data_IF_863407139088
#
_entry.id   IF_863407139088
#
_cell.length_a   1.000
_cell.length_b   1.000
_cell.length_c   1.000
_cell.angle_alpha   90.00
_cell.angle_beta   90.00
_cell.angle_gamma   90.00
#
_symmetry.space_group_name_H-M   'P 1'
#
loop_
_entity.id
_entity.type
_entity.pdbx_description
1 polymer ?
#
# COMPACT_ATOMS: atom_id res chain seq x y z
N UNK A 1 -13.57 25.25 24.11
CA UNK A 1 -13.84 24.17 24.79
C UNK A 1 -14.16 22.96 24.14
N UNK A 2 -13.59 22.16 23.74
CA UNK A 2 -13.72 20.85 22.59
C UNK A 2 -14.19 20.05 23.58
N UNK A 3 -15.46 19.17 23.07
CA UNK A 3 -15.92 18.08 24.27
C UNK A 3 -15.70 17.06 22.95
N UNK A 4 -15.08 15.83 23.13
CA UNK A 4 -14.99 14.61 22.47
C UNK A 4 -16.22 13.50 23.29
N UNK A 5 -16.80 12.99 21.95
CA UNK A 5 -17.86 11.82 22.62
C UNK A 5 -17.19 10.29 22.63
N UNK A 6 -16.98 9.59 23.45
CA UNK A 6 -16.89 8.45 23.28
C UNK A 6 -17.96 7.26 23.38
N UNK A 7 -18.06 6.22 22.19
CA UNK A 7 -18.96 5.46 22.05
C UNK A 7 -18.62 3.95 22.75
N UNK A 8 -19.63 3.04 23.19
CA UNK A 8 -19.94 1.97 24.13
C UNK A 8 -20.11 0.87 23.02
N UNK A 9 -19.28 -0.14 23.06
CA UNK A 9 -19.58 -1.95 21.89
C UNK A 9 -20.60 -1.91 22.25
N UNK A 10 -21.20 -2.18 20.92
CA UNK A 10 -22.35 -3.31 21.07
C UNK A 10 -23.58 -3.44 21.57
N UNK A 11 -24.60 -3.32 20.72
CA UNK A 11 -25.86 -4.26 20.61
C UNK A 11 -27.06 -4.17 19.84
N UNK A 12 -27.13 -5.31 19.13
CA UNK A 12 -27.88 -5.87 18.27
C UNK A 12 -29.48 -6.22 18.99
N UNK A 13 -30.34 -5.90 18.47
CA UNK A 13 -31.15 -6.23 19.29
C UNK A 13 -32.62 -6.22 17.98
N UNK A 14 -33.86 -7.09 17.95
CA UNK A 14 -34.57 -7.84 16.71
C UNK A 14 -35.77 -6.92 16.43
N UNK A 15 -36.16 -7.25 15.27
CA UNK A 15 -37.66 -6.47 14.75
C UNK A 15 -38.73 -7.36 15.40
N UNK A 16 -39.39 -6.77 15.81
CA UNK A 16 -40.93 -7.01 16.09
C UNK A 16 -42.07 -5.42 15.80
N UNK A 17 -42.79 -6.52 14.27
CA UNK A 17 -43.82 -5.49 14.01
C UNK A 17 -44.94 -6.00 14.35
N UNK A 18 -46.15 -4.52 15.19
CA UNK A 18 -46.74 -4.78 15.63
C UNK A 18 -47.42 -3.44 15.11
N UNK A 19 -49.06 -3.42 14.54
CA UNK A 19 -49.72 -2.75 14.19
C UNK A 19 -50.62 -1.88 14.83
N UNK A 20 -50.53 -0.74 14.76
CA UNK A 20 -51.35 0.33 15.24
C UNK A 20 -51.78 1.54 14.89
N UNK A 21 -52.97 1.74 14.29
CA UNK A 21 -53.72 2.94 13.74
C UNK A 21 -53.71 4.05 14.38
N UNK A 22 -53.59 5.06 13.49
CA UNK A 22 -53.45 6.59 14.27
C UNK A 22 -54.83 7.25 14.56
N UNK A 23 -54.42 7.41 15.92
CA UNK A 23 -55.18 8.46 16.60
C UNK A 23 -55.47 10.07 15.82
N UNK A 24 -56.54 10.48 15.48
CA UNK A 24 -56.55 12.12 14.66
C UNK A 24 -56.82 12.67 16.28
N UNK A 25 -55.49 13.98 15.79
CA UNK A 25 -56.10 15.23 16.60
C UNK A 25 -55.65 16.49 15.76
N UNK A 26 -56.79 17.26 15.68
CA UNK A 26 -56.56 18.59 14.90
C UNK A 26 -56.31 19.82 16.00
N UNK A 27 -54.82 20.28 15.58
CA UNK A 27 -55.77 21.69 15.69
C UNK A 27 -53.76 22.44 15.11
N UNK A 28 -54.42 23.40 13.85
CA UNK A 28 -53.29 24.06 13.44
C UNK A 28 -52.60 25.15 14.74
N UNK A 29 -51.07 24.99 14.27
CA UNK A 29 -50.28 25.83 14.88
C UNK A 29 -48.87 25.96 13.95
N UNK A 30 -48.25 26.79 12.92
CA UNK A 30 -46.85 26.59 12.29
C UNK A 30 -46.35 26.00 13.39
N UNK A 31 -46.37 24.71 12.81
CA UNK A 31 -44.67 23.71 13.30
C UNK A 31 -44.17 24.04 11.92
N UNK A 32 -42.64 24.57 12.25
CA UNK A 32 -40.99 24.69 11.80
C UNK A 32 -40.49 23.40 11.17
N UNK A 33 -41.28 22.51 11.34
CA UNK A 33 -41.30 21.13 10.60
C UNK A 33 -41.37 20.93 9.23
N UNK A 34 -40.24 21.43 8.17
CA UNK A 34 -40.21 21.02 6.83
C UNK A 34 -40.24 19.32 6.34
N UNK A 35 -40.47 18.75 7.42
CA UNK A 35 -40.72 17.32 7.07
C UNK A 35 -41.88 16.18 7.63
N UNK A 36 -43.15 17.46 8.17
CA UNK A 36 -44.00 16.62 8.72
C UNK A 36 -44.87 15.11 7.50
N UNK A 37 -44.61 14.64 7.93
CA UNK A 37 -45.25 13.36 7.35
C UNK A 37 -46.86 12.93 6.65
N UNK A 38 -47.29 14.68 7.74
CA UNK A 38 -49.04 14.96 7.22
C UNK A 38 -48.74 15.59 5.99
N UNK A 39 -47.64 16.73 5.66
CA UNK A 39 -47.26 17.10 4.56
C UNK A 39 -46.84 16.47 3.10
N UNK A 40 -46.41 15.35 3.33
CA UNK A 40 -45.96 14.92 2.08
C UNK A 40 -46.70 14.06 1.29
N UNK A 41 -46.86 13.84 -0.34
CA UNK A 41 -47.01 13.92 -1.20
C UNK A 41 -47.01 11.34 -0.52
N UNK A 42 -47.92 11.34 -1.05
CA UNK A 42 -47.88 9.49 -0.81
C UNK A 42 -48.69 8.71 -2.02
N UNK A 43 -48.24 7.87 -2.81
CA UNK A 43 -48.87 6.95 -3.34
C UNK A 43 -49.85 6.05 -3.06
N UNK A 44 -50.58 5.74 -3.92
CA UNK A 44 -51.95 4.88 -3.86
C UNK A 44 -52.01 3.91 -2.84
N UNK A 45 -50.40 3.41 -2.42
CA UNK A 45 -50.60 2.61 -1.60
C UNK A 45 -50.57 3.40 0.36
N UNK A 46 -50.22 4.61 0.19
CA UNK A 46 -49.85 5.31 1.62
C UNK A 46 -48.65 5.81 1.47
N UNK A 47 -47.80 5.21 0.85
CA UNK A 47 -46.00 5.19 1.14
C UNK A 47 -45.82 6.64 0.53
N UNK A 48 -45.00 7.78 1.47
CA UNK A 48 -44.39 9.16 1.17
C UNK A 48 -43.33 8.66 -0.33
N UNK A 49 -43.22 10.13 -1.13
CA UNK A 49 -42.97 9.18 -2.27
C UNK A 49 -41.41 10.33 -2.24
N UNK A 50 -40.90 11.58 -1.49
CA UNK A 50 -40.48 12.26 -1.47
C UNK A 50 -39.07 12.28 0.02
N UNK A 51 -39.48 10.74 0.61
CA UNK A 51 -38.96 10.42 1.59
C UNK A 51 -37.64 9.02 1.28
N UNK A 52 -36.50 9.09 1.92
CA UNK A 52 -36.13 8.13 1.66
C UNK A 52 -36.10 7.23 2.77
N UNK A 53 -36.17 5.79 1.98
CA UNK A 53 -36.89 4.31 2.70
C UNK A 53 -36.44 4.22 3.77
N UNK A 54 -35.03 4.48 4.54
CA UNK A 54 -34.78 4.38 5.42
C UNK A 54 -35.70 5.80 6.45
N UNK A 55 -35.59 6.63 6.05
CA UNK A 55 -36.03 7.80 6.98
C UNK A 55 -37.46 7.43 7.10
N UNK A 56 -38.42 6.92 6.21
CA UNK A 56 -39.86 6.79 6.47
C UNK A 56 -39.81 5.53 7.41
N UNK A 57 -38.84 4.33 7.61
CA UNK A 57 -38.81 3.36 8.71
C UNK A 57 -38.29 3.65 9.96
N UNK A 58 -37.54 5.20 10.08
CA UNK A 58 -37.12 5.69 11.08
C UNK A 58 -38.27 6.79 11.63
N UNK A 59 -38.60 7.29 11.10
CA UNK A 59 -39.82 8.25 11.38
C UNK A 59 -40.93 7.58 12.04
N UNK A 60 -40.66 6.29 11.73
CA UNK A 60 -42.27 5.29 12.87
C UNK A 60 -41.86 4.59 13.84
N UNK A 61 -40.37 4.98 14.24
CA UNK A 61 -40.04 4.33 15.31
C UNK A 61 -41.30 4.89 16.23
N UNK A 62 -41.37 4.31 17.58
CA UNK A 62 -41.47 5.06 18.67
C UNK A 62 -40.39 5.71 19.21
N UNK A 63 -40.69 7.05 19.16
CA UNK A 63 -39.30 7.57 20.16
C UNK A 63 -39.83 7.70 21.38
N UNK A 64 -39.09 7.06 22.25
CA UNK A 64 -38.81 7.75 24.00
C UNK A 64 -38.77 8.97 24.55
N UNK A 65 -39.79 9.44 25.50
CA UNK A 65 -39.01 10.58 26.15
C UNK A 65 -37.77 11.39 26.12
N UNK A 66 -37.29 12.50 25.59
CA UNK A 66 -36.05 13.38 25.53
C UNK A 66 -35.77 12.95 26.95
N UNK A 67 -34.66 13.17 27.34
CA UNK A 67 -33.72 13.17 29.37
C UNK A 67 -34.68 14.27 29.37
N UNK A 68 -34.28 14.33 30.97
CA UNK A 68 -34.49 15.58 31.33
C UNK A 68 -33.80 17.00 30.93
N UNK A 69 -32.70 16.87 30.94
CA UNK A 69 -31.94 18.05 30.58
C UNK A 69 -32.29 18.18 28.90
N UNK A 70 -32.78 17.53 28.17
CA UNK A 70 -33.33 18.13 26.81
C UNK A 70 -34.94 18.10 26.44
N UNK A 71 -35.59 18.84 27.49
CA UNK A 71 -37.42 18.83 27.53
C UNK A 71 -37.49 20.65 26.75
N UNK A 72 -36.20 20.71 26.62
CA UNK A 72 -36.59 22.35 26.39
C UNK A 72 -35.98 22.26 24.47
N UNK A 73 -35.74 21.10 24.51
CA UNK A 73 -35.67 21.09 22.47
C UNK A 73 -36.54 20.23 22.35
N UNK A 74 -37.26 20.78 21.22
CA UNK A 74 -38.36 20.12 20.40
C UNK A 74 -38.13 18.79 20.12
N UNK A 75 -38.81 17.52 20.45
CA UNK A 75 -38.91 16.45 20.16
C UNK A 75 -38.48 16.52 18.97
N UNK A 76 -39.67 16.71 17.70
CA UNK A 76 -38.72 16.63 16.39
C UNK A 76 -37.86 16.62 16.10
N UNK A 77 -36.83 17.85 16.41
CA UNK A 77 -35.36 18.53 16.41
C UNK A 77 -34.40 17.49 16.70
N UNK A 78 -34.66 16.63 17.95
CA UNK A 78 -34.04 15.62 18.31
C UNK A 78 -33.48 13.98 17.43
N UNK A 79 -35.10 14.14 16.70
CA UNK A 79 -35.22 12.99 15.69
C UNK A 79 -34.37 13.21 14.70
N UNK A 80 -34.71 14.95 14.30
CA UNK A 80 -33.53 14.90 13.06
C UNK A 80 -32.45 14.64 12.76
N UNK A 81 -31.79 14.99 14.35
CA UNK A 81 -30.55 15.36 14.93
C UNK A 81 -30.18 13.74 15.13
N UNK A 82 -30.68 12.88 15.39
CA UNK A 82 -30.68 10.85 15.51
C UNK A 82 -30.59 11.02 14.04
N UNK A 83 -31.49 10.96 13.19
CA UNK A 83 -31.42 10.42 12.09
C UNK A 83 -30.19 11.17 11.44
N UNK A 84 -29.84 12.43 11.25
CA UNK A 84 -29.03 12.72 10.32
C UNK A 84 -27.12 12.29 11.14
N UNK A 85 -27.24 11.78 12.23
CA UNK A 85 -26.08 11.46 12.93
C UNK A 85 -26.05 9.96 12.75
N UNK A 86 -27.13 9.45 12.74
CA UNK A 86 -27.49 7.71 11.83
C UNK A 86 -27.37 7.75 10.14
N UNK A 87 -27.44 8.49 9.87
CA UNK A 87 -27.11 8.67 8.26
C UNK A 87 -25.72 8.82 8.05
N UNK A 88 -25.55 9.93 8.61
CA UNK A 88 -23.46 10.21 8.72
C UNK A 88 -22.52 8.82 9.29
N UNK A 89 -23.53 7.92 10.04
CA UNK A 89 -22.48 6.61 11.02
C UNK A 89 -22.58 5.84 9.58
N UNK A 90 -24.07 5.17 8.77
CA UNK A 90 -23.97 5.04 7.63
C UNK A 90 -23.04 5.36 6.17
N UNK A 91 -23.07 6.08 6.14
CA UNK A 91 -22.27 6.94 5.36
C UNK A 91 -20.81 6.79 5.23
N UNK A 92 -20.23 6.74 6.85
CA UNK A 92 -18.42 6.86 7.19
C UNK A 92 -18.46 4.84 7.31
N UNK A 93 -19.56 4.58 7.80
CA UNK A 93 -19.21 2.56 7.45
C UNK A 93 -19.12 2.60 5.86
N UNK A 94 -20.34 2.66 5.34
CA UNK A 94 -20.05 2.27 3.39
C UNK A 94 -18.93 2.57 3.46
N UNK A 95 -18.19 4.02 3.37
CA UNK A 95 -17.31 4.15 3.16
C UNK A 95 -15.83 3.42 3.34
N UNK A 96 -15.65 3.17 4.93
CA UNK A 96 -14.82 2.23 5.31
C UNK A 96 -15.29 0.53 4.58
N UNK A 97 -16.08 0.19 4.99
CA UNK A 97 -16.49 -1.30 3.96
C UNK A 97 -15.99 -0.97 2.66
N UNK A 98 -16.51 -0.17 2.00
CA UNK A 98 -15.83 0.02 0.11
C UNK A 98 -14.46 0.07 0.15
N UNK A 99 -13.38 0.38 1.03
CA UNK A 99 -12.37 0.35 1.07
C UNK A 99 -11.87 -1.17 2.00
N UNK A 100 -12.38 -1.34 2.49
CA UNK A 100 -12.11 -2.69 2.92
C UNK A 100 -12.40 -4.02 1.99
N UNK A 101 -13.36 -3.82 1.63
CA UNK A 101 -13.69 -5.01 0.32
C UNK A 101 -12.89 -4.65 -0.91
N UNK A 102 -11.91 -3.50 -0.88
CA UNK A 102 -11.27 -3.30 -2.13
C UNK A 102 -10.03 -3.81 -2.20
N UNK A 103 -9.60 -3.72 -0.89
CA UNK A 103 -7.99 -3.81 -0.27
C UNK A 103 -8.16 -5.81 -0.08
N UNK A 104 -9.25 -6.23 0.49
CA UNK A 104 -9.69 -7.49 -0.40
C UNK A 104 -9.36 -8.58 -1.57
N UNK A 105 -10.15 -7.37 -1.88
CA UNK A 105 -10.11 -7.74 -3.63
C UNK A 105 -8.53 -7.78 -4.00
N UNK A 106 -7.83 -7.09 -4.03
CA UNK A 106 -6.52 -6.47 -4.76
C UNK A 106 -5.46 -7.57 -3.79
N UNK A 107 -5.90 -8.22 -2.59
CA UNK A 107 -5.40 -9.07 -1.99
C UNK A 107 -5.68 -10.67 -2.77
N UNK A 108 -7.01 -10.95 -3.02
CA UNK A 108 -7.05 -12.19 -4.01
C UNK A 108 -7.05 -12.06 -5.28
N UNK A 109 -6.35 -10.90 -5.99
CA UNK A 109 -6.17 -10.76 -7.00
C UNK A 109 -4.39 -11.05 -7.34
N UNK A 110 -3.83 -11.29 -5.99
CA UNK A 110 -2.54 -11.14 -5.56
C UNK A 110 -2.03 -13.26 -6.52
N UNK A 111 -1.13 -13.40 -6.94
CA UNK A 111 -0.24 -14.60 -7.22
C UNK A 111 -0.25 -15.39 -6.17
N UNK A 112 0.45 -14.98 -5.24
CA UNK A 112 0.39 -15.98 -4.16
C UNK A 112 -0.79 -16.33 -3.03
N UNK A 113 -1.95 -15.53 -3.59
CA UNK A 113 -3.09 -15.56 -2.83
C UNK A 113 -3.78 -17.24 -2.78
N UNK A 114 -3.25 -17.93 -4.41
CA UNK A 114 -3.73 -19.51 -4.77
C UNK A 114 -3.16 -20.30 -4.31
N UNK A 115 -2.04 -19.70 -3.46
CA UNK A 115 -0.43 -20.89 -3.13
C UNK A 115 -1.03 -20.77 -1.23
N UNK A 116 -2.13 -19.76 -0.50
CA UNK A 116 -2.18 -19.95 0.24
C UNK A 116 -1.93 -20.82 1.23
N UNK A 117 -2.98 -21.75 0.84
CA UNK A 117 -3.01 -23.35 1.94
C UNK A 117 -1.69 -23.75 2.05
N UNK A 118 -1.18 -24.07 0.60
CA UNK A 118 -0.15 -25.25 0.03
C UNK A 118 1.09 -24.28 0.90
N UNK A 119 1.14 -23.06 1.39
CA UNK A 119 1.64 -22.52 2.31
C UNK A 119 2.03 -22.11 3.75
N UNK A 120 0.71 -22.91 4.38
CA UNK A 120 0.64 -22.90 5.58
C UNK A 120 0.20 -24.85 6.13
N UNK A 121 0.04 -25.09 5.20
CA UNK A 121 -0.07 -26.98 5.08
C UNK A 121 1.14 -27.20 5.04
N UNK A 122 2.23 -26.59 4.04
CA UNK A 122 3.49 -27.19 4.03
C UNK A 122 4.56 -26.73 5.78
N UNK A 123 3.92 -25.45 5.95
CA UNK A 123 4.75 -25.34 6.96
C UNK A 123 4.62 -25.54 8.40
N UNK A 124 3.44 -26.29 8.29
CA UNK A 124 2.87 -27.49 9.66
C UNK A 124 3.63 -28.43 9.98
N UNK A 125 4.08 -29.18 8.43
CA UNK A 125 5.02 -30.34 8.44
C UNK A 125 6.35 -30.07 8.16
N UNK A 126 7.12 -28.73 8.17
CA UNK A 126 8.22 -28.81 7.47
C UNK A 126 8.89 -27.51 8.53
N UNK A 127 9.83 -27.72 9.19
CA UNK A 127 10.60 -26.83 9.86
C UNK A 127 10.99 -25.65 8.81
N UNK A 128 11.54 -25.78 7.58
CA UNK A 128 11.86 -24.57 6.92
C UNK A 128 10.88 -24.69 5.79
N UNK A 129 10.86 -23.52 5.16
CA UNK A 129 10.49 -23.23 3.68
C UNK A 129 10.58 -22.34 2.96
N UNK A 130 10.97 -22.60 1.64
CA UNK A 130 11.12 -21.78 0.47
C UNK A 130 9.96 -21.36 -0.21
N UNK A 131 9.98 -20.22 -0.64
CA UNK A 131 9.23 -19.14 -1.20
C UNK A 131 9.70 -18.11 -2.25
N UNK A 132 9.79 -19.05 -3.79
CA UNK A 132 10.38 -17.86 -4.61
C UNK A 132 9.17 -17.54 -5.29
N UNK A 133 9.24 -16.45 -5.74
CA UNK A 133 7.99 -16.09 -6.59
C UNK A 133 8.85 -14.40 -7.41
N UNK A 134 8.21 -14.45 -8.41
CA UNK A 134 9.10 -12.66 -9.11
C UNK A 134 8.03 -11.92 -7.78
N UNK A 135 8.92 -10.51 -8.22
CA UNK A 135 8.57 -9.45 -7.63
C UNK A 135 7.17 -9.19 -7.85
N UNK A 136 6.21 -8.79 -6.98
CA UNK A 136 4.84 -8.24 -7.14
C UNK A 136 4.14 -9.48 -6.68
N UNK A 137 4.61 -10.55 -6.32
CA UNK A 137 3.74 -11.75 -6.69
C UNK A 137 2.82 -11.90 -5.26
N UNK A 138 3.61 -11.28 -4.51
CA UNK A 138 3.07 -10.42 -2.77
C UNK A 138 3.72 -11.49 -1.32
N UNK A 139 4.73 -11.86 -1.37
CA UNK A 139 5.22 -12.69 -0.41
C UNK A 139 5.55 -11.57 0.49
N UNK A 140 6.19 -10.59 0.53
CA UNK A 140 6.75 -9.94 1.63
C UNK A 140 5.04 -9.45 2.45
N UNK A 141 4.45 -8.90 1.51
CA UNK A 141 2.97 -8.51 2.84
C UNK A 141 2.32 -9.59 2.70
N UNK A 142 1.99 -10.77 2.26
CA UNK A 142 1.10 -11.86 2.86
C UNK A 142 1.22 -12.67 3.26
N UNK A 143 2.62 -13.34 3.14
CA UNK A 143 3.27 -14.70 3.93
C UNK A 143 2.96 -14.12 5.18
N UNK A 144 3.88 -12.86 5.85
CA UNK A 144 3.39 -12.84 7.47
C UNK A 144 1.86 -12.57 8.04
N UNK A 145 1.16 -12.09 6.76
CA UNK A 145 -0.52 -12.15 7.03
C UNK A 145 -0.75 -13.44 7.38
N UNK A 146 -1.00 -14.48 6.61
CA UNK A 146 -0.95 -16.40 6.27
C UNK A 146 -0.91 -16.52 7.86
N UNK A 147 0.44 -15.91 8.27
CA UNK A 147 0.73 -16.80 9.33
C UNK A 147 0.14 -16.08 10.70
N UNK A 148 -0.19 -14.73 10.67
CA UNK A 148 -0.77 -14.87 11.43
C UNK A 148 -2.31 -14.60 11.71
N UNK A 149 -2.77 -15.09 10.29
CA UNK A 149 -4.39 -15.82 10.33
C UNK A 149 -4.44 -16.78 10.79
N UNK A 150 -3.09 -17.53 10.52
CA UNK A 150 -3.53 -18.92 11.07
C UNK A 150 -2.65 -19.16 12.50
N UNK A 151 -2.48 -18.11 13.50
CA UNK A 151 -2.49 -18.38 14.96
C UNK A 151 -0.88 -18.57 15.44
N UNK A 152 -0.18 -17.94 14.29
CA UNK A 152 1.34 -18.26 14.67
C UNK A 152 1.39 -16.90 15.42
N UNK A 153 2.50 -16.63 16.27
CA UNK A 153 2.66 -15.89 17.01
C UNK A 153 4.17 -15.52 17.35
N UNK A 154 4.53 -14.42 17.59
CA UNK A 154 6.51 -14.09 17.69
C UNK A 154 7.11 -14.42 16.15
N UNK A 155 6.01 -13.50 14.93
CA UNK A 155 6.85 -13.68 13.78
C UNK A 155 8.17 -12.98 14.11
N UNK A 156 8.82 -12.80 13.15
CA UNK A 156 9.79 -12.07 13.29
C UNK A 156 9.91 -11.78 11.36
N UNK A 157 9.94 -10.75 10.96
CA UNK A 157 10.20 -10.81 9.60
C UNK A 157 11.81 -9.65 9.01
N UNK A 158 12.74 -10.04 8.67
CA UNK A 158 13.54 -9.27 8.26
C UNK A 158 13.41 -8.58 7.10
N UNK A 159 14.28 -7.31 7.16
CA UNK A 159 14.27 -6.62 5.90
C UNK A 159 15.77 -6.14 6.16
N UNK A 160 16.61 -5.83 3.97
CA UNK A 160 17.58 -5.63 4.21
C UNK A 160 17.56 -3.90 4.62
N UNK A 161 16.80 -3.37 4.26
CA UNK A 161 16.62 -1.74 5.05
C UNK A 161 15.84 -1.62 5.70
N UNK A 162 16.32 -0.44 6.16
CA UNK A 162 15.44 0.62 7.35
C UNK A 162 13.99 0.85 6.49
N UNK A 163 13.85 1.72 5.53
CA UNK A 163 13.10 2.42 5.36
C UNK A 163 12.07 1.34 4.30
N UNK A 164 12.53 -0.05 3.65
CA UNK A 164 11.50 -1.37 3.57
C UNK A 164 10.94 -1.41 4.42
N UNK A 165 11.93 -1.99 6.16
CA UNK A 165 11.34 -2.19 7.05
C UNK A 165 9.76 -1.74 7.86
N UNK A 166 10.19 -0.64 7.64
CA UNK A 166 9.09 0.43 8.37
C UNK A 166 8.12 0.72 7.67
N UNK A 167 7.92 0.34 6.04
CA UNK A 167 6.93 0.72 4.95
C UNK A 167 6.32 -0.62 5.05
N UNK A 168 6.73 -1.89 5.15
CA UNK A 168 6.15 -3.03 4.81
C UNK A 168 5.67 -3.65 6.41
N UNK A 169 5.86 -2.82 7.34
CA UNK A 169 5.02 -3.10 8.54
C UNK A 169 4.20 -2.08 8.73
N UNK A 170 3.98 -0.73 8.14
CA UNK A 170 3.07 -0.55 8.14
C UNK A 170 1.93 -0.76 7.19
N UNK A 171 2.30 -0.98 5.91
CA UNK A 171 1.51 -1.98 5.22
C UNK A 171 0.56 -3.02 5.45
N UNK A 172 1.43 -4.04 6.05
CA UNK A 172 0.91 -5.10 6.66
C UNK A 172 -0.49 -4.87 7.81
N UNK A 173 0.42 -3.72 8.93
CA UNK A 173 -0.73 -3.35 9.73
C UNK A 173 -1.95 -2.70 9.08
N UNK A 174 -1.92 -1.92 7.74
CA UNK A 174 -3.28 -1.36 7.69
C UNK A 174 -4.15 -2.73 6.60
N UNK A 175 -3.41 -3.22 5.79
CA UNK A 175 -3.95 -4.73 5.89
C UNK A 175 -4.69 -5.36 6.48
N UNK A 176 -3.82 -5.70 7.70
CA UNK A 176 -4.42 -6.77 8.70
C UNK A 176 -6.01 -5.86 9.34
N UNK A 177 -6.12 -4.67 9.11
CA UNK A 177 -6.96 -3.83 9.98
C UNK A 177 -6.26 -2.94 11.49
N UNK A 178 -4.57 -3.60 11.64
CA UNK A 178 -3.92 -3.35 12.93
C UNK A 178 -3.34 -1.59 12.90
N UNK A 179 -3.65 -0.83 11.76
CA UNK A 179 -2.67 0.30 11.36
C UNK A 179 -2.58 1.59 12.47
N UNK A 180 -3.89 0.73 13.97
CA UNK A 180 -3.89 1.76 14.61
C UNK A 180 -3.73 0.75 16.16
N UNK A 181 -3.43 -0.73 15.93
CA UNK A 181 -3.08 -1.54 16.33
C UNK A 181 -1.89 -1.69 16.86
N UNK A 182 -1.29 -2.82 17.70
CA UNK A 182 -0.20 -2.90 18.44
C UNK A 182 0.60 -4.33 18.13
N UNK A 183 -0.29 -5.24 17.23
CA UNK A 183 -0.29 -6.89 16.89
C UNK A 183 1.20 -6.80 15.68
N UNK A 184 0.87 -5.95 14.70
CA UNK A 184 2.14 -5.54 14.00
C UNK A 184 3.18 -4.43 14.38
N UNK A 185 4.20 -4.84 14.42
CA UNK A 185 5.47 -3.80 14.49
C UNK A 185 6.67 -3.71 13.94
N UNK A 186 7.09 -2.80 14.35
CA UNK A 186 8.68 -3.12 13.46
C UNK A 186 9.86 -1.81 14.25
N UNK A 187 11.04 -3.08 14.17
CA UNK A 187 12.20 -2.44 14.98
C UNK A 187 13.49 -2.44 14.33
N UNK A 188 13.48 -1.37 14.03
CA UNK A 188 15.21 -0.38 13.17
C UNK A 188 16.07 0.43 14.36
N UNK A 189 17.66 0.81 13.79
CA UNK A 189 18.15 1.18 14.65
C UNK A 189 17.77 2.41 15.21
N UNK A 190 17.66 2.50 16.56
CA UNK A 190 17.20 3.95 17.42
C UNK A 190 15.78 4.27 17.37
N UNK A 191 14.81 3.39 16.71
CA UNK A 191 13.47 3.17 16.60
C UNK A 191 12.91 2.09 16.98
N UNK A 192 11.56 1.98 17.73
CA UNK A 192 10.53 0.74 17.91
C UNK A 192 9.37 1.44 17.74
N UNK A 193 8.54 0.56 17.98
CA UNK A 193 7.16 0.26 17.73
C UNK A 193 6.49 -0.82 18.70
N UNK A 194 7.46 -1.89 18.79
CA UNK A 194 7.48 -2.92 19.59
C UNK A 194 6.89 -2.67 21.28
N UNK A 195 5.67 -3.61 21.27
CA UNK A 195 5.04 -3.55 22.79
C UNK A 195 4.93 -5.37 23.15
N UNK A 196 4.40 -5.23 24.22
CA UNK A 196 3.72 -6.56 24.69
C UNK A 196 2.83 -6.95 24.17
N UNK A 197 1.84 -6.49 23.70
CA UNK A 197 1.27 -6.89 22.65
C UNK A 197 1.45 -7.29 21.42
N UNK A 198 2.71 -7.15 20.97
CA UNK A 198 3.35 -7.45 19.46
C UNK A 198 3.32 -8.68 19.18
N UNK A 199 2.66 -9.21 18.23
CA UNK A 199 2.49 -10.63 17.64
C UNK A 199 3.62 -10.69 16.27
N UNK A 200 3.75 -9.73 15.50
CA UNK A 200 4.83 -9.54 14.22
C UNK A 200 5.63 -8.58 14.88
N UNK A 201 6.94 -8.76 14.14
CA UNK A 201 7.84 -8.30 14.15
C UNK A 201 8.68 -7.96 12.74
N UNK A 202 8.42 -6.69 12.46
CA UNK A 202 9.31 -6.43 10.93
C UNK A 202 10.96 -5.78 11.75
N UNK A 203 11.94 -6.24 11.17
CA UNK A 203 13.21 -5.75 11.65
C UNK A 203 13.88 -5.61 10.56
N UNK A 204 15.32 -4.97 10.85
CA UNK A 204 16.51 -5.28 9.50
C UNK A 204 16.77 -6.22 10.62
N UNK A 205 17.58 -6.79 9.31
CA UNK A 205 18.88 -8.33 9.66
C UNK A 205 19.95 -7.84 10.93
N UNK A 206 20.85 -6.77 10.75
CA UNK A 206 21.70 -6.37 11.71
C UNK A 206 21.15 -6.59 13.19
N UNK A 207 19.91 -6.29 13.61
CA UNK A 207 18.93 -6.56 14.79
C UNK A 207 18.81 -7.12 15.04
N UNK A 208 18.00 -8.01 14.38
CA UNK A 208 18.44 -9.76 14.56
C UNK A 208 19.50 -10.19 14.98
N UNK A 209 20.36 -10.16 13.99
CA UNK A 209 22.17 -10.78 14.70
C UNK A 209 21.99 -9.99 16.13
N UNK A 210 21.92 -9.07 16.33
CA UNK A 210 22.37 -8.41 17.63
C UNK A 210 21.31 -8.61 18.57
N UNK A 211 19.89 -9.58 18.16
CA UNK A 211 19.11 -9.85 19.32
C UNK A 211 19.85 -11.17 19.57
N UNK A 212 20.33 -12.18 18.72
CA UNK A 212 21.65 -13.51 18.56
C UNK A 212 22.31 -13.25 19.84
N UNK A 213 23.36 -12.07 19.69
CA UNK A 213 24.25 -11.73 20.98
C UNK A 213 23.75 -12.07 22.41
N UNK A 214 22.67 -11.40 22.08
CA UNK A 214 21.86 -11.99 23.73
C UNK A 214 21.26 -12.86 24.27
N UNK A 215 20.71 -13.25 23.11
CA UNK A 215 19.68 -14.54 23.02
C UNK A 215 19.83 -15.08 21.82
N UNK A 216 20.60 -16.29 21.96
CA UNK A 216 21.87 -17.09 21.04
C UNK A 216 20.00 -18.17 20.76
N UNK A 217 19.15 -18.22 20.94
CA UNK A 217 18.51 -19.39 20.35
C UNK A 217 16.81 -18.64 19.99
N UNK A 218 16.90 -16.94 20.51
CA UNK A 218 15.90 -16.13 19.78
C UNK A 218 14.46 -16.55 20.42
N UNK A 219 14.24 -16.83 21.57
CA UNK A 219 12.79 -17.48 22.02
C UNK A 219 12.02 -17.23 22.25
N UNK A 220 11.79 -15.85 21.70
CA UNK A 220 10.82 -15.05 21.71
C UNK A 220 10.38 -15.67 20.19
N UNK A 221 10.76 -15.66 19.29
CA UNK A 221 10.16 -15.86 18.14
C UNK A 221 9.65 -17.67 18.00
N UNK A 222 8.96 -17.60 17.37
CA UNK A 222 8.09 -18.96 16.50
C UNK A 222 8.48 -19.04 15.17
N UNK A 223 7.96 -17.63 14.47
CA UNK A 223 8.94 -18.15 12.62
C UNK A 223 9.44 -16.86 12.77
N UNK A 224 10.71 -17.27 12.11
CA UNK A 224 11.77 -16.36 11.01
C UNK A 224 11.43 -16.31 9.78
N UNK A 225 11.22 -15.51 9.51
CA UNK A 225 10.90 -15.09 7.80
C UNK A 225 12.06 -14.10 7.61
N UNK A 226 13.07 -14.93 6.78
CA UNK A 226 14.52 -14.18 6.07
C UNK A 226 13.76 -13.95 4.75
N UNK A 227 13.26 -12.34 4.58
CA UNK A 227 12.83 -12.03 3.20
C UNK A 227 13.68 -11.04 2.27
N UNK A 228 14.25 -11.35 1.28
CA UNK A 228 14.94 -10.70 0.18
C UNK A 228 16.06 -11.20 -0.13
N UNK A 229 16.41 -12.41 0.44
CA UNK A 229 17.81 -13.04 0.53
C UNK A 229 18.62 -13.25 -1.26
N UNK A 230 17.48 -13.14 -2.19
CA UNK A 230 18.32 -13.01 -3.24
C UNK A 230 19.45 -11.45 -3.13
N UNK A 231 19.21 -10.66 -2.47
CA UNK A 231 20.71 -9.61 -2.36
C UNK A 231 21.63 -9.73 -1.82
N UNK A 232 21.58 -11.20 -1.13
CA UNK A 232 23.23 -11.49 -0.83
C UNK A 232 23.90 -10.53 0.02
N UNK A 233 23.50 -10.14 0.76
CA UNK A 233 23.86 -8.94 1.69
C UNK A 233 24.45 -9.93 3.10
N UNK A 234 26.09 -9.63 3.38
CA UNK A 234 26.38 -9.94 4.09
C UNK A 234 26.02 -10.16 5.51
N UNK A 235 25.07 -9.66 5.98
CA UNK A 235 23.96 -9.76 7.14
C UNK A 235 22.85 -10.92 7.04
N UNK A 236 22.74 -11.39 5.90
CA UNK A 236 21.50 -12.21 5.67
C UNK A 236 22.52 -13.17 5.47
N UNK A 237 23.33 -13.53 4.50
CA UNK A 237 23.96 -14.70 4.46
C UNK A 237 24.63 -15.62 5.26
N UNK A 238 24.90 -14.39 7.00
CA UNK A 238 25.32 -14.56 7.82
C UNK A 238 23.98 -15.37 9.10
N UNK A 239 23.16 -14.65 8.74
CA UNK A 239 21.91 -15.14 9.36
C UNK A 239 21.51 -16.45 8.80
N UNK A 240 21.31 -16.89 7.86
CA UNK A 240 21.03 -18.13 7.34
C UNK A 240 22.25 -19.08 7.81
N UNK A 241 22.98 -18.77 7.66
CA UNK A 241 23.90 -19.75 8.25
C UNK A 241 23.84 -20.01 9.88
N UNK A 242 23.69 -18.66 10.98
CA UNK A 242 23.26 -19.09 12.19
C UNK A 242 22.25 -19.65 12.07
N UNK A 243 20.84 -19.56 11.47
CA UNK A 243 19.37 -19.84 11.84
C UNK A 243 19.82 -21.45 11.33
N UNK A 244 20.34 -21.97 10.23
CA UNK A 244 20.78 -23.45 9.66
C UNK A 244 20.96 -24.28 11.40
N UNK A 245 22.65 -23.71 11.95
CA UNK A 245 22.64 -24.34 13.05
C UNK A 245 21.83 -24.28 14.26
N UNK A 246 20.97 -22.52 14.37
CA UNK A 246 19.52 -23.00 15.37
C UNK A 246 18.39 -24.09 15.14
N UNK A 247 18.20 -24.50 13.64
CA UNK A 247 17.15 -25.51 13.63
C UNK A 247 17.33 -26.52 13.98
N UNK A 248 18.72 -27.35 14.25
CA UNK A 248 19.04 -28.56 13.99
C UNK A 248 18.72 -28.40 16.05
N UNK A 249 18.60 -27.21 16.55
CA UNK A 249 18.32 -26.95 18.33
C UNK A 249 17.09 -26.78 18.32
N UNK A 250 16.44 -26.33 17.44
CA UNK A 250 14.79 -25.37 17.99
C UNK A 250 13.48 -26.24 16.90
N UNK A 251 13.29 -27.29 17.26
CA UNK A 251 12.61 -28.40 16.60
C UNK A 251 11.26 -27.62 16.16
N UNK A 252 11.18 -26.68 17.35
CA UNK A 252 9.58 -25.47 16.99
C UNK A 252 9.99 -24.37 16.18
N UNK A 253 10.60 -23.76 16.11
CA UNK A 253 11.33 -23.03 15.55
C UNK A 253 10.94 -23.31 13.80
N UNK A 254 9.98 -22.70 13.28
CA UNK A 254 9.98 -22.38 11.36
C UNK A 254 10.51 -21.37 10.96
N UNK A 255 11.39 -21.70 9.71
CA UNK A 255 12.18 -20.38 9.08
C UNK A 255 11.85 -20.68 7.82
N UNK A 256 11.23 -19.44 7.61
CA UNK A 256 10.67 -19.06 6.02
C UNK A 256 11.92 -18.44 5.06
N UNK A 257 12.36 -18.82 3.77
CA UNK A 257 13.27 -17.95 3.06
C UNK A 257 12.15 -17.56 2.10
N UNK A 258 12.51 -16.50 1.94
CA UNK A 258 11.61 -16.03 0.76
C UNK A 258 12.38 -15.02 -0.64
N UNK A 259 12.39 -15.55 -1.61
CA UNK A 259 13.10 -15.22 -2.82
C UNK A 259 12.51 -14.86 -4.05
N UNK A 260 13.25 -13.40 -4.78
CA UNK A 260 12.65 -13.07 -6.25
C UNK A 260 13.27 -13.92 -7.42
N UNK A 261 14.22 -14.61 -6.77
CA UNK A 261 15.24 -15.17 -8.03
C UNK A 261 15.16 -16.74 -8.04
N UNK A 262 15.53 -17.05 -9.44
CA UNK A 262 15.63 -18.63 -9.72
C UNK A 262 16.42 -19.22 -8.89
N UNK A 263 17.51 -18.91 -8.41
CA UNK A 263 18.67 -19.48 -7.87
C UNK A 263 18.00 -20.11 -6.47
N UNK A 264 17.10 -20.79 -6.77
CA UNK A 264 16.41 -21.68 -5.68
C UNK A 264 17.19 -22.93 -5.73
N UNK A 265 18.24 -23.19 -6.53
CA UNK A 265 18.86 -24.69 -6.11
C UNK A 265 19.85 -24.54 -5.41
N UNK A 266 20.34 -23.16 -5.07
CA UNK A 266 21.46 -22.89 -3.98
C UNK A 266 20.83 -23.57 -2.35
N UNK A 267 20.09 -22.65 -2.24
CA UNK A 267 19.26 -22.82 -1.11
C UNK A 267 18.44 -24.00 -0.81
N UNK A 268 18.10 -24.54 -1.73
CA UNK A 268 17.61 -26.09 -1.64
C UNK A 268 18.51 -26.81 -1.02
N UNK A 269 20.05 -26.76 -2.28
CA UNK A 269 20.92 -27.63 -1.62
C UNK A 269 21.14 -27.30 -0.12
N UNK A 270 21.22 -25.52 0.36
CA UNK A 270 21.79 -25.79 1.66
C UNK A 270 20.78 -25.88 2.84
N UNK A 271 19.51 -25.99 2.31
CA UNK A 271 18.24 -26.61 3.53
C UNK A 271 17.85 -27.96 3.12
N UNK A 272 18.65 -28.86 2.92
CA UNK A 272 17.92 -30.42 2.28
C UNK A 272 16.86 -30.68 3.10
N UNK A 273 16.22 -31.10 1.92
CA UNK A 273 14.78 -31.56 2.02
C UNK A 273 13.33 -30.77 2.63
N UNK A 274 13.95 -29.02 2.31
CA UNK A 274 13.44 -27.73 2.55
C UNK A 274 12.07 -27.87 1.41
N UNK A 275 10.63 -28.26 1.16
CA UNK A 275 9.78 -27.45 0.02
C UNK A 275 9.85 -26.19 -0.27
N UNK A 276 9.72 -26.53 -1.65
CA UNK A 276 10.01 -25.41 -2.64
C UNK A 276 8.43 -24.35 -3.00
N UNK A 277 7.78 -23.50 -2.53
CA UNK A 277 6.74 -22.77 -3.11
C UNK A 277 7.29 -22.47 -4.08
N UNK A 278 6.69 -22.21 -5.39
CA UNK A 278 6.53 -21.71 -6.41
C UNK A 278 5.87 -20.57 -6.47
N UNK A 279 5.66 -19.02 -6.82
CA UNK A 279 4.47 -18.54 -7.07
C UNK A 279 5.00 -17.62 -8.51
N UNK A 280 4.21 -17.90 -9.58
CA UNK A 280 4.85 -16.97 -10.91
C UNK A 280 4.37 -15.80 -11.25
N UNK A 281 5.21 -14.80 -11.44
CA UNK A 281 5.13 -13.20 -11.54
C UNK A 281 4.20 -13.15 -12.31
N UNK A 282 3.33 -12.15 -12.24
CA UNK A 282 2.46 -11.28 -13.39
C UNK A 282 2.79 -9.99 -13.80
N UNK A 283 4.20 -10.58 -14.42
CA UNK A 283 4.69 -8.85 -15.26
C UNK A 283 3.82 -8.42 -16.18
N UNK A 284 3.60 -7.73 -15.96
CA UNK A 284 2.80 -6.38 -17.04
C UNK A 284 4.09 -6.03 -18.49
N UNK A 285 3.69 -6.07 -19.34
CA UNK A 285 4.19 -5.62 -20.46
C UNK A 285 4.79 -4.29 -20.47
N UNK A 286 6.18 -4.37 -20.65
CA UNK A 286 6.90 -2.79 -20.23
C UNK A 286 7.22 -2.25 -21.93
N UNK A 287 7.16 -0.83 -21.83
CA UNK A 287 7.20 -0.42 -23.08
C UNK A 287 8.16 0.52 -23.08
N UNK A 288 9.43 -0.12 -24.10
CA UNK A 288 10.74 0.40 -24.01
C UNK A 288 10.57 1.73 -25.06
N UNK A 289 10.51 2.81 -24.77
CA UNK A 289 10.89 4.48 -25.66
C UNK A 289 11.78 5.28 -25.85
N UNK A 290 12.38 5.49 -26.79
CA UNK A 290 13.37 5.66 -26.57
C UNK A 290 13.11 7.51 -27.45
N UNK A 291 13.60 8.53 -26.48
CA UNK A 291 13.43 10.11 -26.83
C UNK A 291 15.21 10.04 -27.12
N UNK A 292 15.04 10.56 -28.37
CA UNK A 292 17.15 10.90 -28.94
C UNK A 292 17.23 12.03 -28.80
N UNK A 293 17.75 12.71 -27.35
CA UNK A 293 17.90 13.98 -27.10
C UNK A 293 18.94 14.52 -28.90
N UNK A 294 18.43 14.76 -29.63
CA UNK A 294 18.87 15.10 -30.68
C UNK A 294 19.66 16.40 -31.10
N UNK A 295 18.96 17.59 -30.20
CA UNK A 295 19.49 18.94 -30.67
C UNK A 295 20.68 19.65 -29.29
N UNK A 296 20.88 18.98 -28.77
CA UNK A 296 21.46 19.33 -27.52
C UNK A 296 23.70 18.78 -27.59
N UNK A 297 23.49 17.89 -28.39
CA UNK A 297 24.83 17.42 -28.44
C UNK A 297 25.87 17.98 -29.36
N UNK A 298 25.12 18.52 -30.09
CA UNK A 298 25.53 19.05 -31.23
C UNK A 298 26.45 20.92 -31.09
N UNK A 299 25.58 21.14 -29.62
CA UNK A 299 26.30 22.87 -29.99
C UNK A 299 26.75 22.51 -28.36
N UNK A 300 27.04 21.98 -27.81
CA UNK A 300 27.64 21.32 -26.32
C UNK A 300 29.00 21.30 -26.72
N UNK A 301 29.92 21.70 -27.39
CA UNK A 301 31.29 21.49 -27.12
C UNK A 301 31.74 22.87 -26.15
N UNK A 302 30.44 23.63 -25.80
CA UNK A 302 31.23 24.56 -24.97
C UNK A 302 30.57 24.45 -23.29
N UNK A 303 31.40 23.88 -22.42
CA UNK A 303 30.59 24.62 -21.04
C UNK A 303 29.20 24.62 -20.41
N UNK A 304 28.97 23.57 -19.84
CA UNK A 304 28.27 23.23 -18.54
C UNK A 304 28.18 21.81 -18.19
N UNK A 305 28.27 21.37 -17.42
CA UNK A 305 28.01 20.13 -17.24
C UNK A 305 26.79 20.06 -16.25
N UNK A 306 25.73 21.27 -16.33
CA UNK A 306 24.64 21.55 -15.57
C UNK A 306 23.84 20.76 -16.52
N UNK A 307 22.68 19.88 -16.00
CA UNK A 307 21.42 19.11 -16.82
C UNK A 307 20.46 20.03 -17.08
N UNK A 308 20.06 19.49 -18.14
CA UNK A 308 18.56 20.79 -19.19
C UNK A 308 17.31 20.04 -18.53
N UNK A 309 16.83 20.27 -17.96
CA UNK A 309 15.66 20.47 -17.38
C UNK A 309 14.35 19.87 -18.77
N UNK A 310 14.49 20.33 -19.95
CA UNK A 310 13.90 20.79 -20.96
C UNK A 310 13.06 18.92 -21.13
N UNK A 311 14.18 18.32 -21.51
CA UNK A 311 13.58 16.81 -21.82
C UNK A 311 12.76 16.04 -20.92
N UNK A 312 12.73 16.52 -19.46
CA UNK A 312 11.53 16.11 -18.49
C UNK A 312 10.74 16.87 -18.44
N UNK A 313 10.05 18.23 -18.77
CA UNK A 313 8.96 19.18 -18.77
C UNK A 313 8.56 18.07 -20.17
N UNK A 314 9.04 18.36 -20.92
CA UNK A 314 8.68 17.68 -22.29
C UNK A 314 8.12 16.19 -22.12
N UNK A 315 8.41 15.60 -21.19
CA UNK A 315 8.02 13.93 -21.14
C UNK A 315 6.68 14.16 -19.94
N UNK A 316 6.42 14.67 -19.45
CA UNK A 316 5.21 14.97 -18.49
C UNK A 316 3.97 15.81 -19.20
N UNK A 317 4.02 16.66 -20.41
CA UNK A 317 3.49 16.94 -21.38
C UNK A 317 2.86 16.19 -22.18
N UNK A 318 3.55 14.99 -22.80
CA UNK A 318 3.64 13.89 -23.78
C UNK A 318 2.83 12.65 -22.51
N UNK A 319 2.78 12.20 -21.37
CA UNK A 319 2.09 11.75 -20.28
C UNK A 319 0.33 12.39 -20.27
N UNK A 320 0.67 13.83 -19.90
CA UNK A 320 -0.62 14.39 -19.91
C UNK A 320 -1.64 14.48 -21.16
N UNK A 321 -0.54 14.46 -22.75
CA UNK A 321 -1.86 14.35 -23.60
C UNK A 321 -1.88 12.91 -24.22
N UNK A 322 -1.20 11.79 -23.44
CA UNK A 322 -1.71 10.47 -23.75
C UNK A 322 -2.18 9.89 -23.13
N UNK A 323 -2.44 10.32 -21.85
CA UNK A 323 -3.11 9.37 -20.83
C UNK A 323 -4.17 10.69 -19.85
N UNK A 324 -5.62 10.22 -20.17
CA UNK A 324 -6.38 10.92 -19.26
C UNK A 324 -6.34 10.96 -18.01
N UNK A 325 -6.82 11.86 -17.26
CA UNK A 325 -6.21 12.86 -15.84
C UNK A 325 -7.33 11.96 -14.83
N UNK A 326 -7.64 11.00 -15.26
CA UNK A 326 -9.25 10.04 -14.75
C UNK A 326 -8.15 8.46 -14.37
N UNK A 327 -7.01 8.58 -15.11
CA UNK A 327 -6.43 7.64 -15.12
C UNK A 327 -5.15 7.79 -14.65
N UNK A 328 -4.95 6.89 -12.99
CA UNK A 328 -3.68 6.84 -12.65
C UNK A 328 -2.43 6.77 -13.29
N UNK A 329 -1.15 7.39 -12.98
CA UNK A 329 0.15 6.96 -13.69
C UNK A 329 1.31 7.91 -12.84
N UNK A 330 1.69 7.57 -11.88
CA UNK A 330 2.20 8.56 -11.77
C UNK A 330 4.02 8.76 -12.16
N UNK A 331 5.21 9.30 -12.05
CA UNK A 331 6.59 9.39 -12.58
C UNK A 331 7.21 9.27 -12.09
N UNK A 332 8.22 8.43 -11.93
CA UNK A 332 10.12 8.37 -11.01
C UNK A 332 10.81 8.90 -12.49
N UNK A 333 11.33 9.86 -12.20
CA UNK A 333 12.86 10.33 -12.42
C UNK A 333 13.97 10.01 -12.16
N UNK A 334 14.80 9.08 -12.35
CA UNK A 334 16.14 8.52 -12.14
C UNK A 334 17.45 9.93 -12.27
N UNK A 335 18.12 10.51 -11.93
CA UNK A 335 19.04 12.20 -11.57
C UNK A 335 19.94 11.35 -10.95
N UNK A 336 21.46 11.75 -10.90
CA UNK A 336 22.36 11.40 -10.36
C UNK A 336 22.84 11.60 -9.08
N UNK A 337 22.15 12.89 -8.86
CA UNK A 337 22.24 14.05 -7.55
C UNK A 337 21.48 14.64 -7.08
N UNK A 338 21.68 15.16 -6.17
CA UNK A 338 20.67 16.38 -5.66
C UNK A 338 20.96 17.77 -6.08
N UNK A 339 22.10 18.05 -6.97
CA UNK A 339 22.14 19.35 -7.44
C UNK A 339 21.03 18.97 -8.65
N UNK A 340 21.43 18.25 -9.38
CA UNK A 340 20.36 17.61 -10.55
C UNK A 340 18.86 17.64 -10.47
N UNK A 341 18.48 16.75 -9.43
CA UNK A 341 17.18 16.97 -8.98
C UNK A 341 16.67 18.13 -8.71
N UNK A 342 17.43 19.44 -7.66
CA UNK A 342 16.72 20.48 -7.34
C UNK A 342 16.63 21.41 -9.17
N UNK A 343 17.72 21.12 -10.19
CA UNK A 343 17.65 21.73 -11.26
C UNK A 343 16.53 21.30 -11.92
N UNK A 344 15.65 20.25 -12.22
CA UNK A 344 15.02 19.57 -12.83
C UNK A 344 13.65 19.82 -12.26
N UNK A 345 13.55 19.64 -10.92
CA UNK A 345 12.47 19.85 -9.61
C UNK A 345 11.68 21.71 -10.29
N UNK A 346 12.49 22.39 -10.09
CA UNK A 346 12.52 23.75 -10.09
C UNK A 346 11.50 23.97 -11.61
N UNK A 347 12.17 23.20 -12.75
CA UNK A 347 10.89 23.60 -13.54
C UNK A 347 9.92 22.82 -14.24
N UNK A 348 9.88 21.75 -13.37
CA UNK A 348 8.85 20.70 -13.05
C UNK A 348 7.68 21.66 -12.10
N UNK A 349 8.41 21.89 -11.39
CA UNK A 349 7.08 22.74 -10.37
C UNK A 349 6.19 24.03 -11.26
N UNK A 350 7.50 24.50 -12.24
CA UNK A 350 6.36 25.67 -12.69
C UNK A 350 5.40 25.14 -13.82
N UNK A 351 5.94 23.96 -14.44
CA UNK A 351 5.16 23.04 -14.82
C UNK A 351 3.89 22.91 -14.21
N UNK A 352 3.97 22.19 -13.12
CA UNK A 352 2.65 21.73 -12.53
C UNK A 352 2.12 22.83 -11.79
N UNK A 353 2.51 24.18 -11.47
CA UNK A 353 1.65 25.45 -11.03
C UNK A 353 0.81 26.06 -12.58
N UNK A 354 1.03 25.95 -13.60
CA UNK A 354 0.63 25.92 -14.66
C UNK A 354 -0.94 24.99 -14.93
N UNK A 355 -0.43 23.67 -15.11
CA UNK A 355 -1.37 22.61 -15.19
C UNK A 355 -2.26 21.95 -13.90
N UNK A 356 -1.62 22.18 -12.75
CA UNK A 356 -2.51 21.57 -11.70
C UNK A 356 -2.32 20.06 -11.52
N UNK A 357 -1.86 19.37 -12.30
CA UNK A 357 -1.52 17.80 -12.61
C UNK A 357 -0.77 17.10 -12.01
N UNK A 358 0.25 17.78 -11.41
CA UNK A 358 1.50 17.21 -10.70
C UNK A 358 1.34 17.77 -9.55
N UNK A 359 2.34 16.78 -8.89
CA UNK A 359 2.89 16.96 -7.45
C UNK A 359 4.17 16.92 -7.55
N UNK A 360 5.20 17.68 -7.58
CA UNK A 360 6.56 17.50 -7.77
C UNK A 360 6.99 16.81 -6.35
N UNK A 361 7.72 15.97 -6.34
CA UNK A 361 8.14 15.06 -4.70
C UNK A 361 10.16 14.95 -5.16
N UNK A 362 10.76 15.38 -4.07
CA UNK A 362 12.03 15.26 -4.12
C UNK A 362 12.51 13.68 -3.49
N UNK A 363 13.28 12.78 -4.07
CA UNK A 363 13.65 11.75 -2.93
C UNK A 363 14.95 11.51 -3.02
N UNK A 364 15.67 11.98 -2.29
CA UNK A 364 17.14 11.21 -1.90
C UNK A 364 17.77 11.66 -0.20
N UNK A 365 18.82 11.20 -0.18
CA UNK A 365 19.43 10.30 1.54
C UNK A 365 19.60 11.41 2.44
N UNK A 366 19.92 12.67 1.74
CA UNK A 366 20.11 13.83 2.70
C UNK A 366 18.29 14.14 3.22
N UNK A 367 17.24 14.28 2.52
CA UNK A 367 15.49 14.40 3.10
C UNK A 367 15.59 13.86 4.66
N UNK A 368 14.69 14.50 5.55
CA UNK A 368 14.24 13.82 6.81
C UNK A 368 13.29 12.69 6.48
N UNK A 369 13.19 11.75 7.68
CA UNK A 369 12.37 10.77 7.19
C UNK A 369 11.17 11.50 7.21
N UNK A 370 10.48 12.24 7.55
CA UNK A 370 9.22 13.09 7.53
C UNK A 370 8.82 12.93 6.07
N UNK A 371 9.83 13.58 5.09
CA UNK A 371 10.01 13.94 3.66
C UNK A 371 10.21 12.95 2.58
N UNK A 372 10.70 12.13 2.89
CA UNK A 372 11.03 10.88 2.10
C UNK A 372 9.61 10.24 2.78
N UNK A 373 8.98 9.69 3.37
CA UNK A 373 7.48 9.74 3.61
C UNK A 373 6.72 10.40 2.86
N UNK A 374 6.60 11.35 2.24
CA UNK A 374 5.74 12.27 1.66
C UNK A 374 5.99 11.45 0.39
N UNK A 375 6.60 10.66 -0.22
CA UNK A 375 6.15 9.71 -1.81
C UNK A 375 5.36 8.74 -1.67
N UNK A 376 5.17 8.00 -0.10
CA UNK A 376 4.36 6.92 -0.06
C UNK A 376 3.02 7.52 -0.34
N UNK A 377 2.05 8.69 0.07
CA UNK A 377 1.08 9.42 0.37
C UNK A 377 0.35 9.24 -1.27
N UNK A 378 -0.84 9.21 -1.09
CA UNK A 378 -1.79 8.84 -2.12
C UNK A 378 -2.42 9.98 -2.73
N UNK A 379 -1.95 10.76 -4.13
CA UNK A 379 -2.34 11.58 -4.63
C UNK A 379 -4.31 11.95 -4.55
N UNK A 380 -4.33 13.14 -4.59
CA UNK A 380 -5.37 13.25 -4.91
C UNK A 380 -6.46 12.90 -6.38
N UNK A 381 -7.55 12.53 -6.85
CA UNK A 381 -8.11 12.34 -7.87
C UNK A 381 -7.79 13.20 -8.79
N UNK A 382 -7.43 13.12 -10.02
CA UNK A 382 -7.13 14.07 -11.31
C UNK A 382 -6.21 14.11 -11.17
N UNK A 383 -5.25 14.16 -9.79
CA UNK A 383 -3.84 14.37 -9.79
C UNK A 383 -2.54 13.67 -9.96
N UNK A 384 -1.48 13.79 -10.24
CA UNK A 384 -0.26 12.58 -10.35
C UNK A 384 1.19 12.63 -9.63
N UNK A 385 1.61 12.07 -9.11
CA UNK A 385 3.16 12.66 -8.20
C UNK A 385 4.27 12.15 -9.68
N UNK A 386 5.40 13.32 -9.41
CA UNK A 386 6.42 13.44 -10.13
C UNK A 386 7.17 13.12 -9.17
N UNK A 387 8.22 12.34 -8.86
CA UNK A 387 9.13 12.21 -7.97
C UNK A 387 10.47 11.60 -9.04
N UNK A 388 11.59 12.97 -8.30
CA UNK A 388 13.18 12.96 -8.82
C UNK A 388 13.48 12.22 -7.86
N UNK A 389 14.54 10.75 -8.07
CA UNK A 389 15.03 10.76 -7.02
C UNK A 389 16.41 9.84 -7.70
N UNK A 390 17.42 9.97 -6.34
CA UNK A 390 19.01 9.06 -7.10
C UNK A 390 19.01 7.26 -6.74
N UNK A 391 19.59 6.67 -7.00
CA UNK A 391 19.60 5.16 -6.63
C UNK A 391 18.62 4.67 -5.38
N UNK A 392 18.30 5.64 -5.20
CA UNK A 392 17.49 4.95 -3.87
C UNK A 392 16.56 4.85 -3.52
N UNK A 393 15.57 5.05 -5.03
CA UNK A 393 14.54 4.43 -5.28
C UNK A 393 14.70 3.45 -5.49
N UNK A 394 15.84 2.61 -6.78
CA UNK A 394 16.29 1.59 -7.52
C UNK A 394 16.10 0.40 -6.52
N UNK A 395 16.45 0.62 -5.53
CA UNK A 395 16.53 -0.39 -4.47
C UNK A 395 16.07 -0.13 -3.04
N UNK A 396 16.18 0.92 -2.41
CA UNK A 396 15.98 1.24 -0.99
C UNK A 396 14.65 1.74 -1.12
N UNK A 397 13.53 1.47 -1.77
CA UNK A 397 12.26 2.00 -1.32
C UNK A 397 11.21 2.09 -3.04
N UNK A 398 9.83 1.64 -2.72
CA UNK A 398 9.24 1.10 -3.25
C UNK A 398 8.37 2.43 -3.24
N UNK A 399 7.99 2.47 -4.49
CA UNK A 399 6.22 4.05 -4.65
C UNK A 399 5.05 3.44 -5.28
N UNK A 400 4.19 3.49 -4.70
CA UNK A 400 3.09 2.54 -5.50
C UNK A 400 2.81 3.84 -6.34
N UNK A 401 2.17 3.52 -7.48
CA UNK A 401 1.52 4.34 -8.25
C UNK A 401 2.06 5.01 -9.87
N UNK A 402 3.40 4.39 -9.81
CA UNK A 402 4.42 4.52 -10.87
C UNK A 402 3.91 3.94 -12.20
N UNK A 403 3.99 4.86 -13.00
CA UNK A 403 3.66 3.88 -14.46
C UNK A 403 4.35 4.45 -15.42
N UNK A 404 5.07 5.95 -15.22
CA UNK A 404 6.13 5.95 -16.48
C UNK A 404 7.35 6.02 -15.19
N UNK A 405 8.53 5.54 -15.88
CA UNK A 405 9.84 5.65 -15.26
C UNK A 405 10.62 6.47 -16.36
N UNK A 406 11.80 6.96 -16.02
CA UNK A 406 12.64 8.12 -17.14
C UNK A 406 14.20 7.69 -16.22
N UNK A 407 15.15 7.45 -17.15
CA UNK A 407 16.36 7.27 -16.77
C UNK A 407 17.35 8.36 -17.65
N UNK A 408 17.79 8.84 -16.92
CA UNK A 408 18.65 10.20 -17.43
C UNK A 408 19.69 9.38 -18.37
N UNK A 409 20.21 8.24 -17.54
CA UNK A 409 21.16 7.14 -18.54
C UNK A 409 22.62 7.65 -18.45
N UNK A 410 23.43 7.24 -17.41
CA UNK A 410 25.08 7.87 -17.30
C UNK A 410 25.85 6.93 -17.40
N UNK A 411 25.47 5.72 -17.78
CA UNK A 411 26.26 5.08 -17.75
C UNK A 411 27.40 4.70 -19.06
N UNK A 412 27.04 5.11 -20.12
CA UNK A 412 27.51 4.71 -21.68
C UNK A 412 26.97 6.04 -22.74
N UNK A 413 27.33 7.38 -22.05
CA UNK A 413 26.97 8.99 -23.29
C UNK A 413 26.12 8.51 -24.28
N UNK A 414 24.86 8.21 -23.59
CA UNK A 414 23.31 8.33 -24.50
C UNK A 414 22.42 8.31 -23.37
N UNK A 415 21.52 9.85 -23.25
CA UNK A 415 20.86 10.45 -22.60
C UNK A 415 19.52 9.66 -23.07
N UNK A 416 18.62 9.89 -22.22
CA UNK A 416 17.17 9.61 -22.12
C UNK A 416 16.47 8.28 -22.77
N UNK A 417 16.88 7.19 -21.65
CA UNK A 417 15.71 5.98 -21.34
C UNK A 417 14.22 6.32 -21.04
N UNK A 418 12.91 6.25 -22.05
CA UNK A 418 11.87 6.65 -21.49
C UNK A 418 10.99 5.12 -21.36
N UNK A 419 10.82 4.68 -20.19
CA UNK A 419 10.46 3.29 -20.10
C UNK A 419 8.67 3.68 -19.74
N UNK A 420 7.79 3.45 -20.82
CA UNK A 420 6.42 3.42 -20.83
C UNK A 420 5.58 2.03 -20.58
N UNK A 421 5.35 2.06 -18.94
CA UNK A 421 4.40 1.77 -18.41
C UNK A 421 2.83 1.30 -18.86
N UNK A 422 2.58 0.65 -19.75
CA UNK A 422 1.38 1.17 -20.45
C UNK A 422 0.36 -0.69 -19.96
N UNK A 423 -0.21 -0.99 -18.68
CA UNK A 423 -1.02 -1.64 -18.83
C UNK A 423 -2.28 -2.03 -19.48
N UNK A 424 -2.56 -1.53 -20.51
CA UNK A 424 -3.29 -1.57 -21.31
C UNK A 424 -3.33 -1.67 -22.65
N UNK A 425 -1.97 -2.02 -23.17
CA UNK A 425 -1.31 -2.97 -24.19
C UNK A 425 -1.22 -3.54 -24.87
N UNK A 426 -2.13 -4.02 -25.57
CA UNK A 426 -2.89 -5.43 -25.75
C UNK A 426 -1.30 -6.21 -27.24
N UNK A 427 -1.05 -6.55 -27.38
CA UNK A 427 0.25 -6.67 -28.07
C UNK A 427 1.42 -8.47 -27.64
N UNK A 428 1.00 -9.35 -27.24
CA UNK A 428 1.64 -10.66 -27.01
C UNK A 428 2.90 -10.69 -28.08
N UNK A 429 4.16 -10.37 -27.59
CA UNK A 429 5.08 -11.61 -28.19
C UNK A 429 6.73 -11.07 -27.42
N UNK A 430 6.98 -11.27 -26.61
CA UNK A 430 8.26 -11.42 -26.18
C UNK A 430 9.15 -12.56 -25.47
N UNK A 431 10.38 -12.46 -26.05
CA UNK A 431 11.41 -14.08 -25.17
C UNK A 431 12.21 -13.24 -24.79
N UNK A 432 12.77 -14.27 -23.74
CA UNK A 432 13.85 -14.55 -22.65
C UNK A 432 15.37 -13.74 -23.07
N UNK A 433 15.69 -13.88 -24.16
CA UNK A 433 16.49 -13.32 -24.63
C UNK A 433 16.90 -11.71 -25.15
N UNK A 434 15.94 -10.98 -24.60
CA UNK A 434 15.52 -9.47 -25.07
C UNK A 434 16.22 -9.03 -23.66
N UNK A 435 15.74 -9.26 -22.73
CA UNK A 435 15.98 -9.02 -21.05
C UNK A 435 17.80 -9.25 -20.86
N UNK A 436 18.86 -9.90 -21.32
CA UNK A 436 19.94 -9.97 -21.40
C UNK A 436 20.61 -8.63 -21.73
N UNK A 437 19.78 -8.06 -22.57
CA UNK A 437 20.04 -6.68 -23.38
C UNK A 437 19.24 -5.69 -22.60
N UNK A 438 18.51 -5.42 -21.71
CA UNK A 438 18.20 -4.69 -20.72
C UNK A 438 18.75 -4.96 -19.83
N UNK A 439 19.50 -5.85 -19.02
CA UNK A 439 20.48 -5.87 -17.95
C UNK A 439 21.60 -4.91 -18.06
N UNK A 440 21.99 -5.07 -19.30
CA UNK A 440 23.59 -4.23 -19.66
C UNK A 440 22.78 -2.81 -19.79
N UNK A 441 22.20 -2.17 -20.30
CA UNK A 441 21.33 -1.14 -20.71
C UNK A 441 20.91 -0.49 -19.08
N UNK A 442 20.35 -0.14 -18.88
CA UNK A 442 19.51 0.50 -17.46
C UNK A 442 19.61 -0.24 -15.92
N UNK A 443 20.50 -0.17 -15.17
CA UNK A 443 20.36 -0.84 -14.39
C UNK A 443 19.22 -0.71 -13.14
N UNK A 444 19.59 0.99 -12.96
CA UNK A 444 18.49 1.53 -12.11
C UNK A 444 16.76 1.79 -12.64
N UNK A 445 16.29 1.75 -14.10
CA UNK A 445 15.48 1.29 -14.45
C UNK A 445 15.06 0.03 -14.14
N UNK A 446 15.77 -1.33 -14.57
CA UNK A 446 15.56 -2.32 -14.41
C UNK A 446 15.16 -2.95 -12.76
N UNK A 447 16.41 -2.37 -12.18
CA UNK A 447 16.15 -2.59 -10.69
C UNK A 447 14.95 -1.84 -9.88
N UNK A 448 14.74 -0.64 -10.72
CA UNK A 448 13.48 -0.03 -9.55
C UNK A 448 12.43 -0.75 -10.76
N UNK A 449 11.86 -0.94 -11.85
CA UNK A 449 10.91 -1.61 -12.47
C UNK A 449 10.91 -2.96 -11.89
N UNK A 450 11.65 -3.51 -11.28
CA UNK A 450 11.71 -4.70 -10.65
C UNK A 450 11.34 -4.62 -9.54
N UNK A 451 11.67 -3.60 -8.55
CA UNK A 451 11.09 -3.37 -7.32
C UNK A 451 10.22 -2.71 -7.61
N UNK A 452 9.10 -1.72 -8.82
CA UNK A 452 7.73 -1.32 -8.72
C UNK A 452 6.75 -2.06 -9.13
N UNK A 453 7.04 -3.26 -9.82
CA UNK A 453 6.29 -4.69 -9.78
C UNK A 453 6.02 -5.14 -8.74
N UNK A 454 7.23 -4.88 -7.53
CA UNK A 454 7.08 -5.37 -6.31
C UNK A 454 5.36 -5.06 -5.63
N UNK A 455 4.91 -4.31 -6.24
CA UNK A 455 3.44 -3.37 -5.54
C UNK A 455 1.99 -3.09 -6.70
N UNK A 456 2.41 -3.43 -8.30
CA UNK A 456 1.10 -3.42 -9.01
C UNK A 456 0.92 -4.47 -9.00
N UNK A 457 0.49 -5.71 -8.89
CA UNK A 457 -0.45 -6.85 -8.88
C UNK A 457 -1.34 -6.57 -7.38
N UNK A 458 -1.41 -5.71 -7.16
CA UNK A 458 -2.54 -5.04 -6.15
C UNK A 458 -3.00 -4.40 -6.44
N UNK A 459 -3.37 -3.80 -7.84
CA UNK A 459 -4.08 -3.09 -7.97
C UNK A 459 -5.25 -2.76 -8.89
#
# INVERSE_FOLDING_TARGET
>A
MAAYIVFPKNTCLPLNCASTEPRRSTNGGESKDHFDLKRLKRDDYGIPQDISKRYFVFAQREFQDPPSHLQHVPPWLIRHFEYAVQLSLDFFNDLKFKKVKELRKSQKDLPIAERRQEIIELLKDNQVLIIAGDTGCGKSTQVPQYLLQSGYMGIACTQPRRIACTALARRVAYETLNAYGSEVAYQIRFETTKSKRTKMLFLTEGLLLRQMENDSLLQQYNVIILDEIHERHLSSDLLIGLLRDMIGKREDLKLILMSATINLELFKGYFEGAPVVQVPGRLFPIQLRYHPIKQFIAESEKKSHKIDPEPYVRILELIDKQVPSTERGDALIFLNGVAEITTVAEALKTYAELTKAWIILMLHSTLSVEEQDKVFDVAPSGVRKCILSTNIAETSVTIDGIRFVIDSGKILGRLAHIVVHDPFSINNNYSSKKWLAYWNICRSIVAYLWSFQKILASC
#
